data_IF_573629888918
#
_entry.id   IF_573629888918
#
_cell.length_a   1.000
_cell.length_b   1.000
_cell.length_c   1.000
_cell.angle_alpha   90.00
_cell.angle_beta   90.00
_cell.angle_gamma   90.00
#
_symmetry.space_group_name_H-M   'P 1'
#
loop_
_entity.id
_entity.type
_entity.pdbx_description
1 polymer ?
#
# COMPACT_ATOMS: atom_id res chain seq x y z
N UNK A 1 17.05 7.94 -11.74
CA UNK A 1 15.56 8.29 -10.79
C UNK A 1 15.48 9.72 -10.45
N UNK A 2 15.28 10.76 -10.95
CA UNK A 2 15.51 12.06 -10.35
C UNK A 2 14.79 12.14 -9.10
N UNK A 3 15.37 12.26 -8.06
CA UNK A 3 14.97 12.37 -6.36
C UNK A 3 15.64 13.96 -5.87
N UNK A 4 14.79 14.02 -4.91
CA UNK A 4 14.44 15.46 -3.95
C UNK A 4 15.77 16.32 -4.09
N UNK A 5 16.98 15.13 -3.99
CA UNK A 5 18.71 15.96 -3.73
C UNK A 5 18.71 16.35 -5.23
N UNK A 6 18.87 15.61 -6.20
CA UNK A 6 18.75 16.22 -7.83
C UNK A 6 18.48 17.70 -8.32
N UNK A 7 17.52 18.33 -7.37
CA UNK A 7 17.38 19.44 -7.43
C UNK A 7 17.08 20.85 -6.29
N UNK A 8 17.21 22.09 -6.64
CA UNK A 8 17.47 23.28 -5.94
C UNK A 8 15.95 23.65 -5.66
N UNK A 9 15.84 23.89 -4.52
CA UNK A 9 14.36 24.15 -3.86
C UNK A 9 14.72 25.82 -3.30
N UNK A 10 15.87 26.74 -3.25
CA UNK A 10 15.40 27.63 -2.91
C UNK A 10 14.40 29.00 -3.54
N UNK A 11 13.91 29.29 -3.20
CA UNK A 11 12.76 30.30 -3.14
C UNK A 11 12.27 29.74 -4.41
N UNK A 12 12.15 28.28 -4.50
CA UNK A 12 10.69 27.44 -5.21
C UNK A 12 9.61 27.06 -3.72
N UNK A 13 9.00 26.88 -4.46
CA UNK A 13 7.31 26.18 -3.87
C UNK A 13 7.51 24.59 -4.16
N UNK A 14 7.60 23.89 -3.62
CA UNK A 14 7.39 22.33 -3.83
C UNK A 14 6.22 21.73 -3.29
N UNK A 15 5.44 21.31 -4.50
CA UNK A 15 4.24 20.71 -4.40
C UNK A 15 4.27 19.42 -4.64
N UNK A 16 4.05 18.77 -3.39
CA UNK A 16 4.40 17.57 -2.71
C UNK A 16 2.78 16.57 -2.61
N UNK A 17 2.92 15.69 -2.72
CA UNK A 17 2.24 14.48 -3.45
C UNK A 17 2.36 13.76 -1.97
N UNK A 18 2.04 13.66 -1.06
CA UNK A 18 1.96 12.82 0.54
C UNK A 18 0.90 11.86 0.52
N UNK A 19 1.45 10.76 0.71
CA UNK A 19 0.13 9.67 1.97
C UNK A 19 0.14 10.37 3.29
N UNK A 20 -1.20 10.96 3.37
CA UNK A 20 -1.23 11.47 5.02
C UNK A 20 -2.69 10.59 5.49
N UNK A 21 -3.38 9.49 4.73
CA UNK A 21 -4.32 8.67 5.00
C UNK A 21 -4.00 8.07 6.14
N UNK A 22 -4.18 8.63 7.64
CA UNK A 22 -3.55 8.32 8.80
C UNK A 22 -4.78 7.63 9.19
N UNK A 23 -5.25 6.55 10.31
CA UNK A 23 -6.17 6.18 11.36
C UNK A 23 -6.43 7.42 12.42
N UNK A 24 -7.96 7.48 12.27
CA UNK A 24 -8.68 8.89 13.43
C UNK A 24 -9.04 8.35 14.09
N UNK A 25 -9.59 8.40 15.79
CA UNK A 25 -10.40 8.00 15.95
C UNK A 25 -11.54 8.89 15.99
N UNK A 26 -13.17 9.04 16.72
CA UNK A 26 -13.93 9.44 16.66
C UNK A 26 -13.75 10.91 17.18
N UNK A 27 -12.53 11.30 18.11
CA UNK A 27 -13.04 12.46 18.62
C UNK A 27 -11.62 12.96 17.17
N UNK A 28 -11.19 12.87 16.16
CA UNK A 28 -9.73 13.01 15.50
C UNK A 28 -8.78 13.19 15.52
N UNK A 29 -8.33 12.25 16.89
CA UNK A 29 -7.09 12.00 17.35
C UNK A 29 -6.08 11.00 16.33
N UNK A 30 -4.94 11.17 15.80
CA UNK A 30 -4.31 10.37 14.68
C UNK A 30 -4.21 9.23 15.84
N UNK A 31 -4.19 8.02 15.89
CA UNK A 31 -3.56 6.74 16.33
C UNK A 31 -2.58 6.17 15.67
N UNK A 32 -2.25 6.61 14.54
CA UNK A 32 -0.60 5.76 13.71
C UNK A 32 -0.45 6.76 12.97
N UNK A 33 0.71 7.67 13.29
CA UNK A 33 1.04 8.80 12.33
C UNK A 33 2.54 8.30 11.46
N UNK A 34 2.36 6.96 11.56
CA UNK A 34 3.73 6.51 10.46
C UNK A 34 3.97 7.12 9.49
N UNK A 35 2.93 7.29 8.67
CA UNK A 35 2.79 7.89 7.12
C UNK A 35 2.99 9.13 7.35
N UNK A 36 2.71 9.74 7.81
CA UNK A 36 3.36 11.16 8.34
C UNK A 36 4.70 11.54 8.67
N UNK A 37 5.00 10.27 9.34
CA UNK A 37 6.37 10.87 9.60
C UNK A 37 7.41 10.57 9.02
N UNK A 38 7.32 8.84 8.18
CA UNK A 38 8.13 8.91 6.78
C UNK A 38 8.52 9.89 5.64
N UNK A 39 7.25 11.02 5.38
CA UNK A 39 7.51 11.62 4.64
C UNK A 39 8.68 13.09 5.10
N UNK A 40 8.80 13.19 6.23
CA UNK A 40 9.40 13.80 7.02
C UNK A 40 10.99 14.58 6.33
N UNK A 41 11.46 13.43 5.72
CA UNK A 41 13.03 13.66 5.49
C UNK A 41 12.93 14.49 4.05
N UNK A 42 12.00 14.46 3.50
CA UNK A 42 11.58 14.84 2.10
C UNK A 42 11.50 16.01 2.55
N UNK A 43 10.31 16.41 3.30
CA UNK A 43 10.07 18.16 3.68
C UNK A 43 10.94 18.86 4.47
N UNK A 44 11.67 18.30 5.46
CA UNK A 44 13.09 19.18 6.11
C UNK A 44 14.04 19.27 4.66
N UNK A 45 13.88 18.56 3.90
CA UNK A 45 14.75 18.79 2.67
C UNK A 45 14.70 19.97 2.01
N UNK A 46 13.81 20.32 2.11
CA UNK A 46 13.23 21.38 0.50
C UNK A 46 13.09 22.29 1.54
N UNK A 47 12.62 22.48 3.19
CA UNK A 47 12.54 23.45 4.37
C UNK A 47 14.13 24.10 4.16
N UNK A 48 15.00 23.35 4.40
CA UNK A 48 16.50 23.16 4.45
C UNK A 48 17.37 24.18 3.28
N UNK A 49 16.79 23.40 2.16
CA UNK A 49 17.44 24.14 0.80
C UNK A 49 16.51 25.43 0.42
N UNK A 50 16.13 25.82 1.26
CA UNK A 50 15.41 27.33 1.33
C UNK A 50 14.19 27.36 0.40
N UNK A 51 13.54 26.01 0.26
CA UNK A 51 12.08 26.17 -0.34
C UNK A 51 10.92 26.72 0.90
N UNK A 52 9.85 26.32 0.04
CA UNK A 52 8.52 26.27 0.72
C UNK A 52 7.42 25.12 0.21
N UNK A 53 7.04 24.24 1.19
CA UNK A 53 6.22 23.05 0.79
C UNK A 53 4.78 23.20 1.01
N UNK A 54 4.36 23.16 -0.60
CA UNK A 54 2.91 22.93 -0.14
C UNK A 54 2.34 21.33 -0.51
N UNK A 55 1.58 20.90 0.57
CA UNK A 55 1.45 19.48 0.94
C UNK A 55 -0.31 19.13 0.42
N UNK A 56 -0.25 18.05 -0.53
CA UNK A 56 -1.70 17.57 -0.63
C UNK A 56 -1.53 16.13 -0.77
N UNK A 57 -2.97 15.65 -0.38
CA UNK A 57 -3.08 14.41 0.14
C UNK A 57 -4.32 13.71 0.23
N UNK A 58 -5.01 12.83 0.62
CA UNK A 58 -6.05 11.88 0.72
C UNK A 58 -6.19 12.11 2.05
N UNK A 59 -7.50 11.79 2.51
CA UNK A 59 -7.92 10.95 4.03
C UNK A 59 -9.32 10.37 3.31
N UNK A 60 -9.64 8.98 3.50
CA UNK A 60 -10.39 8.06 3.80
C UNK A 60 -11.39 8.29 2.21
N UNK A 61 -12.56 7.48 2.02
CA UNK A 61 -13.38 7.70 0.80
C UNK A 61 -14.53 8.42 1.10
N UNK A 62 -14.83 9.71 1.03
CA UNK A 62 -15.58 10.50 0.85
C UNK A 62 -16.55 10.07 -0.65
N UNK A 63 -17.95 9.33 -0.21
CA UNK A 63 -18.55 8.96 -0.84
C UNK A 63 -19.75 10.18 -1.38
N UNK A 64 -19.86 10.74 -0.58
CA UNK A 64 -21.13 12.17 -0.61
C UNK A 64 -20.73 13.74 -0.55
N UNK A 65 -18.99 14.42 -1.24
CA UNK A 65 -18.86 15.26 -1.23
C UNK A 65 -17.82 14.86 0.16
N UNK A 66 -17.69 16.87 0.17
CA UNK A 66 -16.82 17.46 1.38
C UNK A 66 -17.16 17.08 2.90
N UNK A 67 -16.95 16.01 3.61
CA UNK A 67 -17.66 15.28 4.62
C UNK A 67 -16.50 15.97 6.09
N UNK A 68 -16.51 16.39 7.13
CA UNK A 68 -15.70 16.98 8.41
C UNK A 68 -14.81 15.75 9.18
N UNK A 69 -15.27 14.17 8.99
CA UNK A 69 -14.60 13.22 9.05
C UNK A 69 -13.55 12.85 8.05
N UNK A 70 -13.19 13.50 6.77
CA UNK A 70 -12.24 13.18 6.14
C UNK A 70 -11.44 14.73 5.52
N UNK A 71 -11.62 15.62 6.58
CA UNK A 71 -10.76 16.78 6.25
C UNK A 71 -9.26 16.60 6.97
N UNK A 72 -8.15 16.72 6.33
CA UNK A 72 -7.00 16.87 6.75
C UNK A 72 -7.05 18.01 7.65
N UNK A 73 -7.62 18.95 8.29
CA UNK A 73 -7.79 20.49 9.02
C UNK A 73 -6.87 19.42 10.54
N UNK A 74 -7.67 18.21 10.97
CA UNK A 74 -6.97 17.65 11.99
C UNK A 74 -5.62 17.38 12.10
N UNK A 75 -4.80 17.29 10.75
CA UNK A 75 -3.42 17.12 10.75
C UNK A 75 -2.62 18.11 11.09
N UNK A 76 -2.61 19.39 10.78
CA UNK A 76 -2.64 20.72 11.30
C UNK A 76 -1.31 20.66 12.24
N UNK A 77 -2.14 20.74 13.20
CA UNK A 77 -1.41 20.81 14.63
C UNK A 77 -0.18 19.68 14.99
N UNK A 78 -0.69 18.17 14.77
CA UNK A 78 0.61 17.42 14.40
C UNK A 78 1.69 17.72 14.00
N UNK A 79 1.28 17.77 12.31
CA UNK A 79 2.33 18.35 11.15
C UNK A 79 3.28 19.56 11.71
N UNK A 80 2.68 20.26 12.46
CA UNK A 80 3.52 21.38 12.96
C UNK A 80 4.08 21.26 14.15
N UNK A 81 3.40 20.62 15.04
CA UNK A 81 4.31 19.60 16.26
C UNK A 81 5.36 18.97 15.39
N UNK A 82 5.50 17.73 14.39
CA UNK A 82 6.80 17.40 14.20
C UNK A 82 7.79 17.61 13.17
N UNK A 83 7.39 19.08 12.33
CA UNK A 83 7.60 19.43 11.48
C UNK A 83 8.93 20.46 12.21
N UNK A 84 8.54 21.14 13.41
CA UNK A 84 8.86 22.24 14.04
C UNK A 84 8.53 23.72 12.87
N UNK A 85 7.51 23.54 12.52
CA UNK A 85 6.97 24.78 11.28
C UNK A 85 5.84 24.76 11.51
N UNK A 86 5.47 26.44 10.95
CA UNK A 86 4.26 26.63 10.70
C UNK A 86 3.56 26.42 9.72
N UNK A 87 2.53 25.67 10.33
CA UNK A 87 1.75 25.15 9.01
C UNK A 87 0.32 25.74 8.57
N UNK A 88 0.37 26.25 7.48
CA UNK A 88 -1.22 26.68 6.99
C UNK A 88 -1.77 25.94 6.38
N UNK A 89 -3.19 26.17 6.51
CA UNK A 89 -3.77 24.87 5.55
C UNK A 89 -5.07 25.77 5.18
N UNK A 90 -5.35 25.56 3.83
CA UNK A 90 -6.65 26.31 3.59
C UNK A 90 -8.15 24.98 3.53
N UNK A 91 -9.09 25.49 3.52
CA UNK A 91 -10.06 24.43 3.27
C UNK A 91 -10.78 24.35 2.06
N UNK A 92 -10.24 24.46 0.82
CA UNK A 92 -10.31 23.72 -0.38
C UNK A 92 -8.55 23.74 -1.16
N UNK A 93 -8.70 22.96 -2.21
CA UNK A 93 -7.07 22.69 -3.02
C UNK A 93 -7.37 23.36 -3.87
N UNK A 94 -7.99 24.08 -4.31
CA UNK A 94 -8.44 24.42 -6.25
C UNK A 94 -9.28 26.15 -6.05
N UNK A 95 -9.18 26.49 -4.53
CA UNK A 95 -9.94 27.88 -4.28
C UNK A 95 -9.30 29.25 -4.44
N UNK A 96 -9.70 29.98 -4.73
CA UNK A 96 -8.48 31.27 -5.08
C UNK A 96 -7.87 31.93 -3.49
N UNK A 97 -8.63 31.44 -2.98
CA UNK A 97 -7.96 31.59 -1.45
C UNK A 97 -6.60 30.56 -1.37
N UNK A 98 -6.95 29.17 -1.47
CA UNK A 98 -5.81 28.40 -1.40
C UNK A 98 -4.55 28.63 -2.82
N UNK A 99 -5.28 29.02 -3.63
CA UNK A 99 -3.77 29.60 -4.37
C UNK A 99 -3.00 30.88 -4.18
N UNK A 100 -3.71 31.81 -3.74
CA UNK A 100 -3.19 33.16 -2.82
C UNK A 100 -2.62 32.45 -2.04
N UNK A 101 -2.50 31.81 -0.78
CA UNK A 101 -1.78 31.31 0.62
C UNK A 101 -0.29 30.40 -0.47
N UNK A 102 -0.64 29.56 -1.51
CA UNK A 102 0.66 28.81 -2.19
C UNK A 102 1.55 29.65 -2.60
N UNK A 103 0.93 31.56 -3.13
CA UNK A 103 1.92 32.09 -4.00
C UNK A 103 2.50 33.22 -3.03
N UNK A 104 2.28 32.94 -2.09
CA UNK A 104 2.27 34.24 -0.71
C UNK A 104 3.27 33.30 0.45
N UNK A 105 3.14 32.58 -0.08
CA UNK A 105 4.25 31.79 1.01
C UNK A 105 6.05 32.06 1.05
N UNK A 106 6.17 32.16 2.66
CA UNK A 106 7.91 32.68 2.79
C UNK A 106 8.40 30.88 3.06
N UNK A 107 10.05 31.35 1.90
CA UNK A 107 10.58 30.50 2.35
C UNK A 107 10.86 29.29 3.76
N UNK A 108 10.65 28.24 3.92
CA UNK A 108 10.35 27.56 4.89
C UNK A 108 9.46 27.19 5.74
N UNK A 109 7.95 27.91 5.09
CA UNK A 109 6.76 27.85 5.82
C UNK A 109 5.86 26.60 4.71
N UNK A 110 4.96 25.62 5.57
CA UNK A 110 4.26 24.28 4.88
C UNK A 110 2.93 24.88 5.06
N UNK A 111 2.11 24.24 4.33
CA UNK A 111 0.84 24.77 3.31
C UNK A 111 0.37 23.53 3.21
N UNK A 112 -0.49 22.96 3.88
CA UNK A 112 -1.55 21.59 3.48
C UNK A 112 -2.85 22.24 2.93
N UNK A 113 -3.25 21.57 2.04
CA UNK A 113 -4.40 21.87 1.09
C UNK A 113 -5.06 20.48 1.87
N UNK A 114 -6.53 21.27 1.37
CA UNK A 114 -7.62 20.05 1.80
C UNK A 114 -7.74 18.83 1.29
N UNK A 115 -8.42 17.55 1.48
CA UNK A 115 -8.47 16.33 1.40
C UNK A 115 -9.06 16.35 -0.96
N UNK A 116 -8.01 15.87 -1.16
CA UNK A 116 -7.96 15.70 -2.84
C UNK A 116 -9.27 15.04 -3.56
N UNK A 117 -9.60 14.18 -2.46
CA UNK A 117 -10.77 13.09 -2.80
C UNK A 117 -12.45 13.81 -2.34
N UNK A 118 -12.12 15.36 -1.95
CA UNK A 118 -13.40 16.21 -2.41
C UNK A 118 -14.02 16.66 -3.78
N UNK A 119 -13.12 15.99 -4.62
CA UNK A 119 -13.03 16.50 -6.20
C UNK A 119 -13.42 14.79 -6.31
N UNK A 120 -14.10 14.71 -7.70
CA UNK A 120 -14.49 13.05 -7.87
C UNK A 120 -13.00 13.30 -9.04
N UNK A 121 -12.64 14.52 -9.82
CA UNK A 121 -11.81 14.88 -10.57
C UNK A 121 -10.43 14.02 -10.25
N UNK A 122 -10.12 13.80 -9.11
CA UNK A 122 -8.87 13.17 -8.41
C UNK A 122 -9.27 11.69 -9.11
N UNK A 123 -9.74 11.35 -8.44
CA UNK A 123 -10.22 9.51 -9.08
C UNK A 123 -9.90 9.17 -10.08
N UNK A 124 -10.70 10.62 -10.85
CA UNK A 124 -10.77 9.99 -12.19
C UNK A 124 -9.83 10.40 -13.39
N UNK A 125 -8.82 10.89 -12.36
CA UNK A 125 -7.19 11.37 -13.17
C UNK A 125 -7.62 12.59 -14.33
N UNK A 126 -8.47 13.56 -13.89
CA UNK A 126 -8.75 14.94 -14.64
C UNK A 126 -8.09 15.72 -14.93
N UNK A 127 -7.78 15.99 -16.17
CA UNK A 127 -6.59 16.78 -16.62
C UNK A 127 -6.39 18.22 -15.81
N UNK A 128 -7.93 19.02 -15.93
CA UNK A 128 -8.05 20.32 -15.72
C UNK A 128 -7.90 20.26 -14.01
N UNK A 129 -8.29 19.17 -13.09
CA UNK A 129 -8.01 19.20 -11.93
C UNK A 129 -7.16 19.33 -11.69
N UNK A 130 -5.83 18.39 -12.25
CA UNK A 130 -4.54 18.52 -12.47
C UNK A 130 -4.03 19.45 -13.05
N UNK A 131 -4.53 20.50 -13.79
CA UNK A 131 -3.29 21.37 -14.00
C UNK A 131 -4.04 22.69 -12.79
N UNK A 132 -4.70 22.49 -12.14
CA UNK A 132 -5.15 23.78 -11.22
C UNK A 132 -4.34 23.11 -10.21
N UNK A 133 -4.25 22.00 -9.46
CA UNK A 133 -3.19 21.45 -8.53
C UNK A 133 -1.75 22.22 -8.76
N UNK A 134 -1.40 21.98 -10.00
CA UNK A 134 -0.26 22.07 -10.93
C UNK A 134 0.36 23.87 -10.19
N UNK A 135 -0.78 24.44 -10.01
CA UNK A 135 -0.40 25.68 -9.85
C UNK A 135 -0.08 26.20 -8.39
N UNK A 136 0.00 25.85 -7.67
CA UNK A 136 0.17 25.63 -6.05
C UNK A 136 1.91 25.54 -6.11
N UNK A 137 2.86 25.08 -7.28
CA UNK A 137 4.13 24.95 -6.74
C UNK A 137 4.83 24.84 -8.58
N UNK A 138 6.35 24.90 -7.96
CA UNK A 138 7.07 24.98 -9.22
C UNK A 138 7.94 23.76 -9.55
N UNK A 139 7.85 23.46 -8.37
CA UNK A 139 8.34 21.78 -8.80
C UNK A 139 7.39 20.44 -8.24
N UNK A 140 7.09 19.77 -8.92
CA UNK A 140 6.52 18.81 -8.53
C UNK A 140 7.16 17.46 -7.72
N UNK A 141 6.86 16.54 -6.49
CA UNK A 141 7.75 15.99 -5.79
C UNK A 141 6.39 14.96 -5.39
N UNK A 142 6.77 13.47 -5.88
CA UNK A 142 5.93 12.65 -5.45
C UNK A 142 6.97 11.78 -4.50
N UNK A 143 6.27 11.94 -3.38
CA UNK A 143 6.41 10.52 -2.24
C UNK A 143 5.47 10.03 -1.30
N UNK A 144 4.20 9.49 -2.43
CA UNK A 144 3.17 8.67 -2.21
C UNK A 144 3.29 7.49 -2.63
N UNK A 145 4.23 6.71 -2.44
CA UNK A 145 4.19 5.20 -2.66
C UNK A 145 2.97 4.56 -2.79
N UNK A 146 1.99 4.39 -1.66
CA UNK A 146 0.86 3.92 -1.70
C UNK A 146 -0.17 4.29 -2.73
N UNK A 147 -0.42 5.26 -2.92
CA UNK A 147 -0.89 5.75 -4.06
C UNK A 147 -0.39 5.99 -5.95
N UNK A 148 0.39 5.54 -5.68
CA UNK A 148 0.97 5.68 -6.65
C UNK A 148 1.04 4.35 -8.48
N UNK A 149 0.44 3.40 -7.84
CA UNK A 149 -0.09 2.54 -8.75
C UNK A 149 -2.12 2.65 -9.39
N UNK A 150 -2.00 3.93 -9.30
CA UNK A 150 -3.42 4.58 -9.76
C UNK A 150 -3.49 6.29 -10.39
N UNK A 151 -3.96 5.93 -11.79
CA UNK A 151 -3.55 7.08 -12.30
C UNK A 151 -4.41 8.42 -12.14
N UNK A 152 -4.55 9.04 -10.57
CA UNK A 152 -5.00 9.91 -10.06
C UNK A 152 -4.63 11.09 -10.86
N UNK A 153 -5.16 12.12 -10.38
CA UNK A 153 -4.98 13.32 -10.78
C UNK A 153 -3.86 13.87 -10.29
N UNK A 154 -3.57 14.23 -8.64
CA UNK A 154 -2.86 14.31 -8.13
C UNK A 154 -0.99 13.57 -8.24
N UNK A 155 -1.26 12.13 -8.41
CA UNK A 155 -0.41 11.17 -8.39
C UNK A 155 0.34 11.13 -10.18
N UNK A 156 0.05 10.96 -11.20
CA UNK A 156 -0.23 10.94 -12.53
C UNK A 156 0.01 12.03 -12.91
N UNK A 157 -1.15 12.69 -13.30
CA UNK A 157 -1.58 13.45 -14.04
C UNK A 157 -0.90 14.74 -13.75
N UNK A 158 -0.83 15.33 -12.87
CA UNK A 158 -0.32 16.89 -12.44
C UNK A 158 1.42 16.86 -12.58
N UNK A 159 1.88 15.42 -12.79
CA UNK A 159 3.24 15.58 -13.11
C UNK A 159 3.86 16.00 -14.66
N UNK A 160 2.97 15.59 -15.41
CA UNK A 160 2.69 16.40 -16.79
C UNK A 160 2.71 17.92 -16.89
N UNK A 161 2.55 18.69 -15.73
CA UNK A 161 2.57 20.34 -16.11
C UNK A 161 3.66 20.71 -15.72
N UNK A 162 4.77 20.12 -15.24
CA UNK A 162 5.85 20.49 -14.31
C UNK A 162 7.27 20.03 -15.32
N UNK A 163 7.71 21.00 -15.80
CA UNK A 163 9.79 20.82 -16.38
C UNK A 163 10.15 20.28 -15.17
N UNK A 164 10.22 20.55 -13.29
CA UNK A 164 11.31 19.80 -13.32
C UNK A 164 9.81 18.81 -12.10
N UNK A 165 10.58 17.23 -11.58
CA UNK A 165 10.07 16.60 -10.87
C UNK A 165 10.88 15.65 -10.46
N UNK A 166 10.86 15.20 -9.23
CA UNK A 166 11.32 13.81 -8.59
C UNK A 166 10.31 13.77 -8.00
N UNK A 167 11.23 12.63 -7.06
CA UNK A 167 10.82 11.23 -6.28
C UNK A 167 11.03 12.15 -4.57
N UNK A 168 10.59 11.95 -4.06
CA UNK A 168 10.44 12.14 -2.22
C UNK A 168 11.49 10.73 -1.81
N UNK A 169 11.65 10.80 -0.73
CA UNK A 169 12.92 9.98 -0.01
C UNK A 169 12.23 8.09 0.31
N UNK A 170 10.42 8.44 0.66
CA UNK A 170 9.61 7.17 0.90
C UNK A 170 9.75 6.88 -0.69
N UNK A 171 9.24 7.92 -1.56
CA UNK A 171 8.91 6.96 -3.05
C UNK A 171 10.24 6.38 -3.68
N UNK A 172 11.60 7.02 -3.27
CA UNK A 172 12.49 6.62 -4.05
C UNK A 172 13.12 5.24 -3.24
N UNK A 173 13.07 5.43 -1.80
CA UNK A 173 13.19 3.78 -1.17
C UNK A 173 12.42 2.72 -2.15
N UNK A 174 11.11 3.11 -2.11
CA UNK A 174 9.97 1.95 -2.24
C UNK A 174 10.19 1.42 -3.85
N UNK A 175 10.58 2.30 -4.85
CA UNK A 175 11.11 2.04 -5.96
C UNK A 175 12.10 1.27 -6.03
N UNK A 176 13.21 1.66 -5.30
CA UNK A 176 14.74 0.94 -5.01
C UNK A 176 14.80 -0.17 -4.39
N UNK A 177 13.99 -0.53 -3.26
CA UNK A 177 13.30 -1.68 -3.19
C UNK A 177 12.45 -3.04 -3.80
N UNK A 178 11.72 -2.82 -4.25
CA UNK A 178 11.02 -3.02 -5.53
C UNK A 178 11.75 -3.11 -6.61
N UNK A 179 12.98 -2.36 -7.01
CA UNK A 179 14.15 -2.54 -8.35
C UNK A 179 14.99 -4.07 -8.00
N UNK A 180 15.60 -3.69 -6.90
CA UNK A 180 16.50 -4.40 -6.24
C UNK A 180 15.69 -6.25 -6.20
N UNK A 181 14.64 -6.02 -5.61
CA UNK A 181 13.72 -7.38 -5.39
C UNK A 181 13.64 -7.81 -6.71
N UNK A 182 12.99 -7.21 -8.26
CA UNK A 182 12.87 -7.58 -9.30
C UNK A 182 13.95 -7.98 -9.70
N UNK A 183 14.82 -7.37 -9.82
CA UNK A 183 15.95 -7.63 -10.75
C UNK A 183 16.89 -8.62 -10.46
N UNK A 184 17.26 -8.44 -9.37
CA UNK A 184 18.53 -9.44 -8.67
C UNK A 184 18.00 -9.62 -6.90
N UNK A 185 17.40 -10.70 -6.82
CA UNK A 185 16.94 -10.51 -5.20
C UNK A 185 18.22 -11.41 -4.89
N UNK A 186 18.34 -11.13 -3.42
CA UNK A 186 19.82 -12.76 -2.78
C UNK A 186 18.99 -13.65 -2.77
N UNK A 187 19.57 -14.62 -3.28
CA UNK A 187 19.05 -16.07 -3.08
C UNK A 187 19.51 -17.20 -1.89
N UNK A 188 18.29 -17.40 -1.16
CA UNK A 188 17.20 -18.32 -1.73
C UNK A 188 15.88 -17.13 -1.19
N UNK A 189 15.65 -16.70 -2.86
CA UNK A 189 14.27 -15.61 -2.39
C UNK A 189 13.24 -16.73 -2.18
N UNK A 190 12.35 -16.29 -1.04
CA UNK A 190 11.15 -16.65 -0.84
C UNK A 190 10.04 -15.51 -1.02
N UNK A 191 8.94 -15.61 -1.84
CA UNK A 191 8.07 -14.97 -1.21
C UNK A 191 6.58 -15.59 -0.72
N UNK A 192 5.81 -14.88 -0.01
CA UNK A 192 4.59 -15.66 0.88
C UNK A 192 3.10 -14.21 0.43
N UNK A 193 2.44 -15.35 -0.13
CA UNK A 193 1.29 -14.81 -0.83
C UNK A 193 -0.31 -15.31 -0.01
N UNK A 194 -0.60 -14.16 0.61
CA UNK A 194 -1.65 -14.88 1.28
C UNK A 194 -2.92 -13.32 1.40
N UNK A 195 -4.23 -13.88 2.03
CA UNK A 195 -4.91 -13.10 1.55
C UNK A 195 -6.54 -14.26 1.22
N UNK A 196 -7.33 -13.68 1.29
CA UNK A 196 -8.67 -14.18 1.09
C UNK A 196 -8.97 -14.66 -0.11
N UNK A 197 -8.48 -14.07 -1.48
CA UNK A 197 -8.93 -14.37 -2.78
C UNK A 197 -7.56 -14.71 -3.69
N UNK A 198 -8.35 -15.73 -4.53
CA UNK A 198 -6.88 -16.26 -5.64
C UNK A 198 -6.87 -14.53 -6.62
N UNK A 199 -8.07 -14.44 -7.15
CA UNK A 199 -8.39 -13.33 -8.17
C UNK A 199 -6.99 -12.31 -8.05
N UNK A 200 -7.07 -11.83 -6.83
CA UNK A 200 -6.45 -10.67 -6.48
C UNK A 200 -4.96 -10.78 -6.72
N UNK A 201 -4.47 -11.73 -6.55
CA UNK A 201 -3.36 -12.55 -6.57
C UNK A 201 -2.45 -13.35 -7.79
N UNK A 202 -3.33 -13.70 -8.51
CA UNK A 202 -2.86 -14.40 -9.77
C UNK A 202 -1.73 -13.93 -10.05
N UNK A 203 -1.68 -12.55 -10.78
CA UNK A 203 -0.60 -11.68 -11.59
C UNK A 203 0.62 -11.74 -10.64
N UNK A 204 0.46 -11.45 -9.47
CA UNK A 204 1.38 -11.12 -8.37
C UNK A 204 1.84 -12.73 -7.93
N UNK A 205 1.36 -13.87 -8.56
CA UNK A 205 1.88 -15.07 -8.20
C UNK A 205 2.87 -15.55 -9.86
N UNK A 206 2.50 -15.20 -10.57
CA UNK A 206 2.50 -15.32 -12.05
C UNK A 206 4.30 -14.64 -12.46
N UNK A 207 4.28 -13.01 -11.87
CA UNK A 207 5.07 -13.02 -11.94
C UNK A 207 6.44 -13.00 -11.36
N UNK A 208 6.04 -13.85 -9.69
CA UNK A 208 6.87 -14.02 -8.72
C UNK A 208 7.35 -15.45 -9.47
N UNK A 209 6.66 -16.06 -9.65
CA UNK A 209 6.92 -17.44 -10.67
C UNK A 209 8.96 -17.30 -11.29
N UNK A 210 8.72 -16.04 -11.86
CA UNK A 210 10.24 -16.18 -13.06
C UNK A 210 11.05 -15.71 -11.98
N UNK A 211 11.04 -15.30 -10.62
CA UNK A 211 12.06 -14.74 -10.40
C UNK A 211 12.48 -15.40 -8.12
N UNK A 212 11.24 -16.07 -8.11
CA UNK A 212 11.43 -16.74 -6.65
C UNK A 212 11.97 -18.59 -7.00
N UNK A 213 12.68 -18.36 -5.83
CA UNK A 213 13.00 -20.04 -5.54
C UNK A 213 11.79 -20.66 -5.22
N UNK A 214 11.16 -20.15 -3.73
CA UNK A 214 10.61 -20.94 -3.26
C UNK A 214 8.82 -19.92 -3.30
N UNK A 215 8.00 -20.32 -3.48
CA UNK A 215 6.84 -19.47 -3.38
C UNK A 215 5.63 -20.27 -2.05
N UNK A 216 5.42 -19.80 -0.75
CA UNK A 216 4.76 -20.04 0.01
C UNK A 216 2.76 -19.44 0.33
N UNK A 217 2.40 -20.19 0.07
CA UNK A 217 0.81 -19.81 -0.43
C UNK A 217 -0.37 -19.82 0.98
N UNK A 218 -0.67 -18.98 1.68
CA UNK A 218 -1.46 -19.05 2.85
C UNK A 218 -3.17 -18.23 2.83
N UNK A 219 -3.59 -18.27 3.67
CA UNK A 219 -4.78 -17.65 3.94
C UNK A 219 -5.92 -18.25 3.13
N UNK A 220 -7.26 -17.88 2.96
CA UNK A 220 -8.12 -18.47 2.46
C UNK A 220 -8.38 -18.96 0.57
N UNK A 221 -6.99 -18.29 0.16
CA UNK A 221 -6.85 -18.49 -1.26
C UNK A 221 -6.28 -19.91 -1.41
N UNK A 222 -5.18 -20.28 -0.47
CA UNK A 222 -4.98 -21.62 -0.17
C UNK A 222 -5.62 -23.05 -0.41
N UNK A 223 -7.00 -22.70 -0.79
CA UNK A 223 -7.98 -23.78 0.22
C UNK A 223 -8.26 -23.71 -2.04
N UNK A 224 -8.36 -23.11 -2.67
CA UNK A 224 -8.83 -23.01 -3.80
C UNK A 224 -7.60 -24.01 -4.41
N UNK A 225 -6.00 -23.38 -4.10
CA UNK A 225 -5.28 -24.80 -4.50
C UNK A 225 -5.03 -26.27 -4.31
N UNK A 226 -6.03 -26.16 -2.92
CA UNK A 226 -5.91 -27.78 -2.43
C UNK A 226 -7.42 -28.17 -3.15
N UNK A 227 -8.20 -27.84 -3.81
CA UNK A 227 -8.95 -28.09 -4.79
C UNK A 227 -8.68 -28.50 -5.94
N UNK A 228 -7.50 -27.64 -6.24
CA UNK A 228 -6.59 -27.70 -7.22
C UNK A 228 -5.39 -29.16 -7.32
N UNK A 229 -5.56 -29.59 -6.32
CA UNK A 229 -5.13 -30.92 -6.28
C UNK A 229 -5.58 -32.06 -5.37
N UNK A 230 -7.14 -31.74 -5.67
CA UNK A 230 -8.21 -33.40 -5.25
C UNK A 230 -8.21 -32.80 -3.65
N UNK A 231 -8.23 -31.93 -3.04
CA UNK A 231 -8.40 -32.09 -1.29
C UNK A 231 -9.90 -31.40 -1.18
N UNK A 232 -10.08 -31.54 -0.09
CA UNK A 232 -11.24 -31.36 0.39
C UNK A 232 -11.51 -30.47 1.22
N UNK A 233 -12.15 -29.63 1.49
CA UNK A 233 -12.07 -27.90 1.63
C UNK A 233 -13.29 -27.52 2.60
N UNK A 234 -14.33 -28.39 2.89
CA UNK A 234 -15.56 -28.22 3.90
C UNK A 234 -16.38 -27.25 3.14
N UNK A 235 -16.43 -25.66 4.30
CA UNK A 235 -17.17 -24.58 3.65
C UNK A 235 -15.58 -23.68 3.57
N UNK A 236 -14.75 -23.57 4.02
CA UNK A 236 -13.83 -22.63 3.56
C UNK A 236 -13.62 -21.79 2.06
N UNK A 237 -13.06 -20.71 2.15
CA UNK A 237 -13.20 -19.96 1.41
C UNK A 237 -12.71 -20.34 -0.40
N UNK A 238 -13.70 -20.54 -1.14
CA UNK A 238 -13.32 -21.26 -2.47
C UNK A 238 -13.59 -20.16 -4.04
N UNK A 239 -12.84 -20.24 -4.77
CA UNK A 239 -12.97 -19.30 -6.38
C UNK A 239 -13.11 -20.30 -7.42
N UNK A 240 -14.03 -20.81 -7.67
CA UNK A 240 -14.71 -22.73 -8.80
C UNK A 240 -13.64 -21.93 -9.75
N UNK A 241 -14.27 -20.63 -10.09
CA UNK A 241 -13.87 -20.39 -11.98
C UNK A 241 -11.82 -20.12 -11.98
N UNK A 242 -11.07 -20.21 -10.37
CA UNK A 242 -9.77 -20.41 -10.31
C UNK A 242 -9.36 -21.52 -10.36
N UNK A 243 -10.03 -22.78 -10.13
CA UNK A 243 -9.68 -23.98 -10.05
C UNK A 243 -8.73 -24.64 -11.17
N UNK A 244 -8.80 -23.89 -12.10
CA UNK A 244 -7.83 -24.65 -13.85
C UNK A 244 -6.97 -23.38 -13.72
N UNK A 245 -6.80 -22.47 -13.20
CA UNK A 245 -5.81 -21.31 -13.24
C UNK A 245 -4.97 -21.58 -11.58
N UNK A 246 -4.95 -22.49 -11.00
CA UNK A 246 -4.34 -22.87 -9.79
C UNK A 246 -3.52 -23.82 -10.13
N UNK A 247 -4.44 -25.07 -10.88
CA UNK A 247 -3.47 -26.15 -11.35
C UNK A 247 -2.37 -25.91 -12.56
N UNK A 248 -2.68 -24.49 -13.53
CA UNK A 248 -1.62 -24.14 -14.03
C UNK A 248 -0.75 -23.53 -13.71
N UNK A 249 -0.83 -22.96 -12.32
CA UNK A 249 0.07 -22.19 -11.92
C UNK A 249 1.31 -22.87 -11.00
N UNK A 250 0.62 -24.08 -10.49
CA UNK A 250 1.53 -25.25 -9.95
C UNK A 250 2.04 -25.89 -11.06
N UNK A 251 1.96 -26.38 -12.27
CA UNK A 251 2.56 -26.76 -13.35
C UNK A 251 3.59 -26.07 -13.78
N UNK A 252 3.46 -24.19 -14.00
CA UNK A 252 4.34 -23.61 -14.09
C UNK A 252 5.65 -23.56 -13.37
N UNK A 253 5.40 -23.40 -11.93
CA UNK A 253 6.19 -23.41 -10.83
C UNK A 253 7.39 -24.79 -11.31
N UNK A 254 6.38 -26.22 -11.31
CA UNK A 254 7.28 -27.12 -11.45
C UNK A 254 7.96 -27.00 -13.02
N UNK A 255 7.68 -26.59 -13.84
CA UNK A 255 8.17 -26.23 -15.01
C UNK A 255 9.54 -25.37 -14.80
N UNK A 256 9.29 -24.20 -13.86
CA UNK A 256 10.35 -23.18 -14.06
C UNK A 256 11.06 -23.65 -12.16
N UNK A 257 10.90 -24.83 -11.93
CA UNK A 257 12.13 -25.25 -10.97
C UNK A 257 11.77 -24.75 -9.13
N UNK A 258 10.35 -23.64 -9.76
CA UNK A 258 10.21 -23.11 -8.15
C UNK A 258 9.16 -23.65 -7.35
N UNK A 259 9.45 -23.48 -6.17
CA UNK A 259 8.81 -24.71 -5.18
C UNK A 259 7.75 -23.86 -4.25
N UNK A 260 6.67 -24.51 -4.78
CA UNK A 260 5.06 -24.44 -4.24
C UNK A 260 5.03 -24.70 -2.82
N UNK A 261 4.52 -23.99 -1.97
CA UNK A 261 4.46 -24.99 -0.37
C UNK A 261 3.18 -24.25 0.04
N UNK A 262 2.35 -25.63 0.16
CA UNK A 262 1.18 -25.05 0.60
C UNK A 262 1.39 -25.65 2.04
N UNK A 263 -0.04 -24.98 2.63
CA UNK A 263 -0.23 -25.65 4.03
C UNK A 263 -0.76 -26.44 4.44
N UNK A 264 -0.17 -27.56 5.55
CA UNK A 264 -0.43 -28.77 5.84
C UNK A 264 -1.49 -29.42 6.22
N UNK A 265 -1.70 -28.44 7.46
CA UNK A 265 -2.33 -28.46 8.10
C UNK A 265 -3.39 -27.80 8.26
N UNK A 266 -4.63 -27.08 8.65
CA UNK A 266 -4.99 -25.80 9.23
C UNK A 266 -5.56 -25.76 10.73
N UNK A 267 -6.01 -24.81 11.08
CA UNK A 267 -7.59 -24.28 12.53
C UNK A 267 -8.38 -24.39 11.37
N UNK A 268 -9.02 -25.01 11.63
CA UNK A 268 -10.86 -24.86 11.13
C UNK A 268 -11.93 -24.65 12.16
N UNK A 269 -12.97 -23.93 11.69
CA UNK A 269 -13.64 -23.48 12.99
C UNK A 269 -14.78 -23.88 12.20
N UNK A 270 -16.22 -24.20 12.53
CA UNK A 270 -17.03 -24.62 12.61
C UNK A 270 -18.20 -23.48 12.20
N UNK A 271 -18.13 -21.77 12.76
CA UNK A 271 -18.23 -20.28 12.37
C UNK A 271 -17.46 -19.83 12.42
N UNK A 272 -17.49 -18.39 11.93
CA UNK A 272 -16.62 -17.43 11.32
C UNK A 272 -16.98 -16.51 12.71
N UNK A 273 -16.43 -16.77 13.70
CA UNK A 273 -16.54 -15.83 15.14
C UNK A 273 -15.23 -16.34 15.92
N UNK A 274 -15.62 -15.40 16.93
CA UNK A 274 -14.53 -15.77 18.17
C UNK A 274 -14.90 -16.80 19.04
N UNK A 275 -15.85 -17.33 19.02
CA UNK A 275 -16.71 -18.03 20.12
C UNK A 275 -16.71 -19.87 19.32
N UNK A 276 -16.49 -19.66 17.87
CA UNK A 276 -16.49 -20.96 17.33
C UNK A 276 -15.97 -21.80 18.05
N UNK A 277 -16.50 -23.54 17.53
CA UNK A 277 -15.53 -24.36 18.11
C UNK A 277 -14.10 -24.70 17.28
N UNK A 278 -13.02 -24.74 17.63
CA UNK A 278 -12.05 -24.78 16.36
C UNK A 278 -11.00 -26.20 17.35
N UNK A 279 -10.66 -27.01 15.65
CA UNK A 279 -9.52 -28.11 15.95
C UNK A 279 -8.72 -28.09 14.65
N UNK A 280 -7.71 -28.81 14.80
CA UNK A 280 -6.76 -29.24 14.10
C UNK A 280 -7.07 -29.76 12.74
N UNK A 281 -6.91 -29.70 11.56
CA UNK A 281 -7.59 -30.58 10.26
C UNK A 281 -6.29 -30.67 9.07
N UNK A 282 -5.65 -31.72 8.79
CA UNK A 282 -4.79 -31.78 7.72
C UNK A 282 -5.08 -31.24 6.44
N UNK A 283 -4.63 -30.88 5.38
CA UNK A 283 -5.13 -29.64 4.37
C UNK A 283 -5.77 -30.64 3.19
N UNK A 284 -6.82 -30.27 2.58
CA UNK A 284 -7.56 -31.44 1.86
C UNK A 284 -8.63 -32.46 2.49
N UNK A 285 -8.75 -32.33 4.59
CA UNK A 285 -9.41 -33.93 4.45
C UNK A 285 -10.63 -32.32 5.47
N UNK A 286 -10.53 -30.88 5.30
CA UNK A 286 -11.43 -30.88 6.21
C UNK A 286 -12.89 -30.82 6.17
N UNK A 287 -13.50 -31.49 6.99
CA UNK A 287 -15.07 -31.61 7.24
C UNK A 287 -16.29 -30.87 6.78
N UNK A 288 -17.39 -31.41 6.28
CA UNK A 288 -18.12 -30.23 5.97
C UNK A 288 -19.16 -29.81 6.72
N UNK A 289 -19.38 -28.81 6.68
CA UNK A 289 -20.03 -27.72 8.11
C UNK A 289 -18.33 -26.57 8.51
N UNK A 290 -17.20 -27.03 8.36
CA UNK A 290 -16.31 -26.54 8.95
C UNK A 290 -15.15 -25.81 7.62
N UNK A 291 -14.91 -24.31 8.26
CA UNK A 291 -13.88 -23.82 7.58
C UNK A 291 -12.70 -23.60 8.17
N UNK A 292 -11.23 -23.21 6.82
CA UNK A 292 -10.01 -23.05 7.15
C UNK A 292 -9.89 -21.89 7.42
N UNK A 293 -9.43 -21.53 9.11
CA UNK A 293 -9.11 -19.79 9.25
C UNK A 293 -8.14 -19.34 9.55
N UNK A 294 -6.95 -20.51 9.62
CA UNK A 294 -5.83 -20.11 9.80
C UNK A 294 -5.07 -21.65 9.23
N UNK A 295 -3.32 -21.02 9.29
CA UNK A 295 -2.80 -22.73 8.72
C UNK A 295 -2.36 -23.02 10.08
N UNK A 296 -2.21 -24.65 10.40
CA UNK A 296 -1.99 -25.66 11.49
C UNK A 296 -0.22 -25.31 11.78
N UNK A 297 -0.13 -25.90 13.00
CA UNK A 297 1.78 -26.48 13.25
C UNK A 297 2.60 -26.83 11.92
N UNK A 298 1.75 -27.91 11.52
CA UNK A 298 3.22 -28.43 10.55
C UNK A 298 3.31 -27.56 9.85
N UNK A 299 2.40 -26.79 9.12
CA UNK A 299 2.76 -25.54 8.08
C UNK A 299 3.17 -24.60 8.59
N UNK A 300 3.13 -23.98 9.81
CA UNK A 300 4.19 -23.00 10.60
C UNK A 300 5.45 -23.19 10.82
N UNK A 301 5.94 -24.62 11.17
CA UNK A 301 6.82 -25.64 11.10
C UNK A 301 7.60 -25.57 9.49
N UNK A 302 7.00 -26.25 8.84
CA UNK A 302 7.42 -26.11 7.13
C UNK A 302 7.91 -25.13 6.54
N UNK A 303 6.67 -23.96 6.91
CA UNK A 303 7.22 -22.75 6.25
C UNK A 303 8.47 -22.03 6.93
N UNK A 304 8.60 -21.89 8.31
CA UNK A 304 9.62 -21.75 9.24
C UNK A 304 10.78 -22.25 8.57
N UNK A 305 11.19 -23.57 8.18
CA UNK A 305 12.18 -24.30 7.88
C UNK A 305 12.43 -23.59 6.42
N UNK A 306 11.41 -23.07 5.47
CA UNK A 306 12.24 -22.38 4.63
C UNK A 306 12.58 -21.00 4.76
N UNK A 307 11.88 -19.97 5.38
CA UNK A 307 12.20 -18.69 5.38
C UNK A 307 13.75 -18.80 6.45
N UNK A 308 13.93 -19.58 7.14
CA UNK A 308 15.31 -19.64 8.04
C UNK A 308 16.20 -19.68 7.08
N UNK A 309 16.04 -20.61 6.50
CA UNK A 309 17.03 -20.49 4.80
C UNK A 309 17.60 -19.68 3.82
N UNK A 310 16.11 -18.72 4.17
CA UNK A 310 15.44 -17.54 3.12
C UNK A 310 17.11 -16.01 3.12
N UNK A 311 17.42 -15.90 2.44
CA UNK A 311 18.44 -14.37 2.16
C UNK A 311 17.17 -13.59 1.94
N UNK A 312 16.35 -13.40 0.86
CA UNK A 312 15.40 -12.28 0.51
C UNK A 312 14.01 -12.76 0.54
N UNK A 313 13.33 -12.17 1.97
CA UNK A 313 11.67 -13.06 2.02
C UNK A 313 10.67 -11.35 1.72
N UNK A 314 9.91 -11.41 0.44
CA UNK A 314 8.73 -10.88 0.26
C UNK A 314 7.76 -11.63 0.69
N UNK A 315 6.60 -10.82 1.54
CA UNK A 315 5.36 -11.26 2.07
C UNK A 315 4.13 -10.49 1.75
N UNK A 316 3.20 -10.96 0.91
CA UNK A 316 2.14 -10.01 0.65
C UNK A 316 0.51 -10.72 1.12
N UNK A 317 -0.06 -10.49 2.40
CA UNK A 317 -1.18 -10.90 2.53
C UNK A 317 -1.00 -11.96 3.82
N UNK A 318 -1.79 -11.99 4.72
CA UNK A 318 -2.07 -12.72 5.99
C UNK A 318 -2.06 -14.46 5.57
N UNK A 319 -1.58 -15.18 6.56
CA UNK A 319 -2.11 -16.73 6.53
C UNK A 319 -3.26 -17.64 7.10
N UNK A 320 -4.27 -16.26 7.71
CA UNK A 320 -5.23 -16.27 8.03
C UNK A 320 -6.19 -15.34 8.67
N UNK A 321 -7.42 -15.22 9.21
CA UNK A 321 -7.82 -14.27 9.81
C UNK A 321 -7.45 -13.93 11.13
N UNK A 322 -6.36 -12.88 10.98
CA UNK A 322 -5.97 -12.05 11.73
C UNK A 322 -6.32 -11.28 12.73
N UNK A 323 -7.28 -10.44 11.86
CA UNK A 323 -8.46 -9.46 12.98
C UNK A 323 -9.42 -10.24 14.30
N UNK A 324 -9.63 -12.05 14.31
CA UNK A 324 -10.04 -12.86 14.65
C UNK A 324 -9.68 -12.86 16.13
N UNK A 325 -9.91 -12.96 17.43
CA UNK A 325 -9.01 -13.06 18.85
C UNK A 325 -9.83 -13.78 19.96
#
# INVERSE_FOLDING_TARGET
>A
MTTVDSLDFAGKRALIRVDFNVPLTCEFKITDDSRMTSVLPTIQKILNDGGSVVLMSHLGRPKGGPEAKYSLRPLVSHLAAITGTEVMFSDDCISKEAFETSTNMTPGSIHLLENLRFYKEEESGDSSFAASLAKHGDIYVNDAFGTAHRAHASTAIVASFFKQKCFGYLMAKEVANAKKLMNNPDRPFTSIVGGAKVSDKILIIENLLNIADHIIIGGGMAYTFSVAKGGQIGNSLFEADRVEKCAEILKKAEAKGVQIHLPQDNIIADAFSNEANTQLCDSGAIPDGWMGLDIGEKAIKSFSEVLLKSKTILWNGPMGVFEMT
#
